data_IF_608612451427
#
_entry.id   IF_608612451427
#
_cell.length_a   1.000
_cell.length_b   1.000
_cell.length_c   1.000
_cell.angle_alpha   90.00
_cell.angle_beta   90.00
_cell.angle_gamma   90.00
#
_symmetry.space_group_name_H-M   'P 1'
#
loop_
_entity.id
_entity.type
_entity.pdbx_description
1 polymer ?
#
# COMPACT_ATOMS: atom_id res chain seq x y z
N UNK A 1 36.36 -22.31 11.58
CA UNK A 1 36.11 -21.31 10.33
C UNK A 1 34.65 -21.41 10.34
N UNK A 2 33.74 -19.98 10.31
CA UNK A 2 32.87 -19.39 10.08
C UNK A 2 32.45 -19.12 9.02
N UNK A 3 31.18 -19.78 8.40
CA UNK A 3 30.32 -18.63 8.11
C UNK A 3 30.43 -18.78 6.43
N UNK A 4 29.17 -19.36 5.68
CA UNK A 4 27.60 -19.29 6.03
C UNK A 4 26.64 -19.34 4.79
N UNK A 5 26.23 -20.72 5.11
CA UNK A 5 25.27 -20.85 3.84
C UNK A 5 23.86 -20.49 4.77
N UNK A 6 23.59 -19.02 4.65
CA UNK A 6 22.45 -18.44 5.04
C UNK A 6 20.96 -18.40 4.19
N UNK A 7 19.95 -19.27 4.61
CA UNK A 7 18.52 -18.85 3.84
C UNK A 7 18.09 -18.99 2.70
N UNK A 8 18.16 -19.62 1.95
CA UNK A 8 17.20 -19.73 0.38
C UNK A 8 15.79 -18.98 1.32
N UNK A 9 15.13 -18.23 0.38
CA UNK A 9 14.50 -16.78 0.73
C UNK A 9 12.79 -17.47 0.97
N UNK A 10 12.66 -17.07 2.10
CA UNK A 10 11.04 -17.20 2.74
C UNK A 10 10.60 -16.11 1.85
N UNK A 11 9.49 -16.38 1.36
CA UNK A 11 8.55 -15.19 0.94
C UNK A 11 8.39 -14.70 2.65
N UNK A 12 8.27 -13.71 2.75
CA UNK A 12 8.16 -13.08 4.51
C UNK A 12 7.10 -12.51 3.83
N UNK A 13 5.80 -12.65 4.51
CA UNK A 13 4.53 -12.08 4.90
C UNK A 13 4.50 -11.55 5.88
N UNK A 14 4.49 -10.64 5.33
CA UNK A 14 3.95 -8.95 6.05
C UNK A 14 2.92 -8.99 7.10
N UNK A 15 2.89 -9.49 8.45
CA UNK A 15 1.43 -9.38 9.18
C UNK A 15 0.79 -7.86 9.74
N UNK A 16 -0.15 -8.06 9.03
CA UNK A 16 -1.08 -7.29 9.46
C UNK A 16 -1.91 -6.82 10.41
N UNK A 17 -1.88 -5.75 11.49
CA UNK A 17 -2.78 -5.59 12.44
C UNK A 17 -4.27 -6.05 12.11
N UNK A 18 -4.85 -6.99 12.89
CA UNK A 18 -6.62 -6.85 12.90
C UNK A 18 -7.16 -5.56 12.73
N UNK A 19 -7.94 -5.37 11.78
CA UNK A 19 -9.01 -4.15 12.08
C UNK A 19 -10.47 -4.90 12.53
N UNK A 20 -11.10 -3.76 13.29
CA UNK A 20 -12.36 -4.34 14.49
C UNK A 20 -13.62 -4.14 12.86
N UNK A 21 -14.01 -5.26 12.64
CA UNK A 21 -15.02 -5.85 11.89
C UNK A 21 -16.56 -5.17 12.57
N UNK A 22 -16.33 -4.69 13.97
CA UNK A 22 -17.37 -4.04 14.04
C UNK A 22 -17.58 -2.51 14.11
N UNK A 23 -16.32 -1.62 14.01
CA UNK A 23 -15.94 -0.23 13.44
C UNK A 23 -15.55 -0.37 11.60
N UNK A 24 -15.89 1.22 11.78
CA UNK A 24 -15.65 1.57 10.22
C UNK A 24 -14.20 2.07 10.29
N UNK A 25 -13.16 1.19 10.88
CA UNK A 25 -11.87 1.25 10.66
C UNK A 25 -11.31 0.73 9.60
N UNK A 26 -10.02 1.67 8.89
CA UNK A 26 -9.45 1.52 7.86
C UNK A 26 -7.66 1.59 8.33
N UNK A 27 -7.19 1.35 6.65
CA UNK A 27 -5.45 1.30 7.40
C UNK A 27 -5.61 2.46 6.39
N UNK A 28 -4.49 3.26 6.85
CA UNK A 28 -3.74 4.34 5.76
C UNK A 28 -2.24 4.28 5.48
N UNK A 29 -2.47 4.28 4.22
CA UNK A 29 -0.81 4.29 3.86
C UNK A 29 0.45 5.25 4.13
N UNK A 30 1.08 5.75 4.91
CA UNK A 30 1.75 6.53 5.11
C UNK A 30 3.00 6.64 4.49
N UNK A 31 3.13 6.64 3.12
CA UNK A 31 4.16 7.24 2.19
C UNK A 31 5.30 8.01 2.70
N UNK A 32 6.03 7.77 2.84
CA UNK A 32 7.17 8.05 3.76
C UNK A 32 8.16 9.01 2.62
N UNK A 33 8.59 10.45 3.11
CA UNK A 33 9.67 10.79 2.17
C UNK A 33 10.95 10.41 1.69
N UNK A 34 11.51 10.72 0.42
CA UNK A 34 12.66 10.15 -0.12
C UNK A 34 13.03 11.11 -1.41
N UNK A 35 14.42 10.85 -1.65
CA UNK A 35 14.42 11.18 -2.70
C UNK A 35 14.52 9.87 -4.07
N UNK A 36 14.15 10.29 -5.59
CA UNK A 36 13.99 9.82 -6.19
C UNK A 36 14.57 7.89 -6.49
N UNK A 37 15.37 8.05 -6.35
CA UNK A 37 16.47 6.75 -6.05
C UNK A 37 16.43 5.77 -4.98
N UNK A 38 16.17 6.39 -3.82
CA UNK A 38 16.16 5.61 -2.10
C UNK A 38 14.79 4.78 -2.22
N UNK A 39 14.85 3.84 -1.80
CA UNK A 39 13.96 2.79 -1.51
C UNK A 39 13.04 3.44 -0.87
N UNK A 40 11.41 2.60 -1.43
CA UNK A 40 10.13 3.17 -1.12
C UNK A 40 10.04 3.15 0.69
N UNK A 41 9.36 3.47 1.07
CA UNK A 41 9.35 3.15 2.89
C UNK A 41 7.55 3.77 2.94
N UNK A 42 7.00 3.12 3.58
CA UNK A 42 5.51 2.90 4.02
C UNK A 42 5.23 2.92 5.42
N UNK A 43 4.61 3.37 6.06
CA UNK A 43 4.01 2.75 7.23
C UNK A 43 2.46 2.42 7.15
N UNK A 44 2.02 1.62 8.19
CA UNK A 44 0.22 1.50 8.44
C UNK A 44 -0.11 2.21 9.13
N UNK A 45 -0.81 3.07 9.75
CA UNK A 45 -1.99 3.72 10.21
C UNK A 45 -3.78 2.98 10.35
N UNK A 46 -3.96 2.36 11.62
CA UNK A 46 -4.98 1.85 11.87
C UNK A 46 -6.45 3.34 12.35
N UNK A 47 -7.20 3.53 11.52
CA UNK A 47 -8.18 4.88 11.56
C UNK A 47 -9.05 4.64 11.68
N UNK A 48 -10.11 4.92 11.93
CA UNK A 48 -11.45 5.08 12.08
C UNK A 48 -12.55 6.25 11.01
N UNK A 49 -13.07 5.90 9.99
CA UNK A 49 -13.14 6.36 9.18
C UNK A 49 -14.18 7.53 9.73
N UNK A 50 -15.18 7.01 10.95
CA UNK A 50 -15.73 7.99 11.66
C UNK A 50 -15.03 9.58 12.17
N UNK A 51 -13.73 9.44 12.84
CA UNK A 51 -12.84 10.32 12.73
C UNK A 51 -12.95 11.54 12.04
N UNK A 52 -13.06 11.16 10.78
CA UNK A 52 -13.23 11.94 9.58
C UNK A 52 -11.75 12.50 8.83
N UNK A 53 -10.86 11.34 8.71
CA UNK A 53 -8.99 11.60 8.66
C UNK A 53 -8.80 11.96 7.27
N UNK A 54 -8.24 12.81 6.87
CA UNK A 54 -7.27 13.49 6.39
C UNK A 54 -6.19 12.82 5.23
N UNK A 55 -6.85 11.96 3.80
CA UNK A 55 -6.01 11.05 3.25
C UNK A 55 -6.88 11.40 1.59
N UNK A 56 -5.92 10.83 1.09
CA UNK A 56 -6.40 10.55 -0.82
C UNK A 56 -6.35 9.18 -0.91
N UNK A 57 -7.29 8.90 -1.66
CA UNK A 57 -7.40 7.59 -2.32
C UNK A 57 -6.72 7.42 -3.85
N UNK A 58 -6.17 6.19 -3.86
CA UNK A 58 -5.30 5.80 -5.22
C UNK A 58 -5.99 4.78 -5.93
N UNK A 59 -6.66 5.13 -7.04
CA UNK A 59 -6.93 4.57 -8.55
C UNK A 59 -5.95 4.15 -9.24
N UNK A 60 -5.67 2.97 -9.41
CA UNK A 60 -4.74 2.37 -10.51
C UNK A 60 -5.01 1.36 -10.98
N UNK A 61 -4.49 1.04 -12.38
CA UNK A 61 -4.22 -0.57 -12.82
C UNK A 61 -3.82 -1.50 -12.34
N UNK A 62 -3.94 -2.40 -11.23
CA UNK A 62 -3.61 -3.33 -10.58
C UNK A 62 -1.86 -4.30 -10.90
N UNK A 63 -1.82 -4.36 -12.85
CA UNK A 63 -0.80 -5.04 -13.13
C UNK A 63 -0.65 -6.74 -13.33
N UNK A 64 0.28 -6.89 -13.69
CA UNK A 64 0.54 -8.72 -13.73
C UNK A 64 1.15 -8.92 -12.33
N UNK A 65 0.44 -9.61 -11.22
CA UNK A 65 0.75 -9.69 -10.08
C UNK A 65 2.12 -10.51 -9.76
N UNK A 66 2.53 -11.65 -10.86
CA UNK A 66 4.16 -12.04 -10.55
C UNK A 66 5.28 -11.01 -11.14
N UNK A 67 5.08 -9.80 -11.71
CA UNK A 67 5.59 -8.75 -12.54
C UNK A 67 5.89 -7.70 -11.02
N UNK A 68 7.18 -7.87 -10.00
CA UNK A 68 6.56 -7.11 -8.70
C UNK A 68 8.20 -6.11 -8.02
N UNK A 69 7.92 -5.48 -7.72
CA UNK A 69 9.49 -4.66 -6.97
C UNK A 69 8.88 -4.64 -5.43
N UNK A 70 10.31 -4.76 -5.10
CA UNK A 70 10.25 -4.41 -3.51
C UNK A 70 10.09 -2.80 -2.84
N UNK A 71 9.21 -3.02 -1.53
CA UNK A 71 8.85 -1.68 -1.20
C UNK A 71 9.27 -2.15 0.21
N UNK A 72 9.62 -1.25 1.81
CA UNK A 72 9.93 -1.46 2.99
C UNK A 72 8.34 -0.92 3.62
N UNK A 73 8.00 -1.77 4.33
CA UNK A 73 6.20 -1.74 4.71
C UNK A 73 6.49 -1.54 6.51
N UNK A 74 6.40 -0.54 7.51
CA UNK A 74 6.89 -0.88 8.59
C UNK A 74 8.43 -1.24 8.98
N UNK A 75 8.93 -1.00 8.08
CA UNK A 75 10.44 -1.56 8.08
C UNK A 75 10.69 -3.42 7.69
N UNK A 76 9.90 -4.12 6.81
CA UNK A 76 9.88 -5.20 6.56
C UNK A 76 9.79 -4.90 4.96
N UNK A 77 10.57 -5.78 4.59
CA UNK A 77 10.38 -5.45 2.67
C UNK A 77 8.85 -6.33 2.79
N UNK A 78 8.22 -5.84 1.18
CA UNK A 78 7.63 -6.54 0.64
C UNK A 78 7.32 -6.50 -0.78
N UNK A 79 6.68 -7.02 -1.23
CA UNK A 79 6.65 -7.00 -2.51
C UNK A 79 5.28 -6.45 -3.09
N UNK A 80 5.04 -5.12 -3.79
CA UNK A 80 4.55 -4.79 -4.61
C UNK A 80 4.33 -4.81 -6.23
N UNK A 81 2.85 -4.50 -7.41
CA UNK A 81 3.24 -5.10 -8.54
C UNK A 81 3.99 -3.65 -9.16
N UNK A 82 4.38 -3.46 -9.76
CA UNK A 82 5.76 -2.60 -10.62
C UNK A 82 4.57 -1.36 -10.84
N UNK A 83 3.31 -1.58 -11.14
CA UNK A 83 2.26 -0.29 -11.35
C UNK A 83 2.11 0.13 -9.98
N UNK A 84 2.09 -0.51 -8.79
CA UNK A 84 1.42 0.36 -7.12
C UNK A 84 3.43 1.11 -7.22
N UNK A 85 4.49 0.02 -7.22
CA UNK A 85 5.34 1.15 -7.03
C UNK A 85 6.34 1.92 -7.82
N UNK A 86 5.77 1.95 -9.46
CA UNK A 86 5.44 3.51 -10.20
C UNK A 86 4.78 4.40 -9.84
N UNK A 87 3.23 4.24 -9.14
CA UNK A 87 2.52 5.12 -8.72
C UNK A 87 3.10 5.72 -7.41
N UNK A 88 3.23 5.20 -6.39
CA UNK A 88 4.05 5.33 -5.26
C UNK A 88 5.86 6.32 -5.42
N UNK A 89 6.36 5.86 -6.22
CA UNK A 89 7.29 6.52 -6.29
C UNK A 89 7.29 7.72 -7.20
N UNK A 90 6.05 8.00 -7.81
CA UNK A 90 6.33 9.41 -8.38
C UNK A 90 5.22 10.35 -7.38
N UNK A 91 4.25 9.89 -6.80
CA UNK A 91 3.17 10.34 -5.56
C UNK A 91 4.21 10.78 -4.54
N UNK A 92 5.68 9.91 -3.86
CA UNK A 92 6.42 10.57 -3.24
C UNK A 92 6.80 11.63 -2.88
N UNK A 93 6.72 12.12 -1.95
CA UNK A 93 7.15 13.94 -2.17
C UNK A 93 8.68 13.73 -1.21
N UNK A 94 9.62 14.83 -1.44
CA UNK A 94 11.02 14.34 -1.11
C UNK A 94 11.13 14.62 0.36
N UNK A 95 9.97 15.87 1.21
CA UNK A 95 10.34 16.14 2.33
C UNK A 95 8.98 15.73 3.23
N UNK A 96 7.82 15.61 2.57
CA UNK A 96 7.15 15.38 3.71
C UNK A 96 6.10 14.18 3.47
N UNK A 97 5.65 13.42 4.57
CA UNK A 97 5.06 12.17 4.36
C UNK A 97 3.42 12.44 3.59
N UNK A 98 2.81 11.16 2.93
CA UNK A 98 2.10 11.91 1.69
C UNK A 98 1.13 10.56 2.53
N UNK A 99 -0.33 10.67 2.62
CA UNK A 99 -1.15 10.09 3.34
C UNK A 99 -2.26 8.87 2.58
N UNK A 100 -2.21 7.74 2.01
CA UNK A 100 -2.86 7.75 0.89
C UNK A 100 -4.15 5.93 1.79
N UNK A 101 -5.17 5.90 1.18
CA UNK A 101 -5.15 5.06 0.88
C UNK A 101 -5.33 4.11 -0.38
N UNK A 102 -4.78 2.52 -0.61
CA UNK A 102 -4.12 1.88 -1.41
C UNK A 102 -4.99 0.28 -1.29
N UNK A 103 -5.71 0.10 -1.94
CA UNK A 103 -6.28 -1.43 -1.57
C UNK A 103 -5.47 -2.28 -1.62
N UNK A 104 -4.25 -2.80 -1.99
CA UNK A 104 -3.32 -3.54 -2.18
C UNK A 104 -2.57 -3.50 -0.79
N UNK A 105 -2.60 -2.70 0.02
CA UNK A 105 -1.84 -2.27 1.13
C UNK A 105 -2.79 -1.84 2.30
N UNK A 106 -3.62 -1.46 2.21
CA UNK A 106 -4.74 -1.24 3.15
C UNK A 106 -5.95 -2.17 3.65
N UNK A 107 -6.07 -2.89 2.92
CA UNK A 107 -6.59 -4.60 2.97
C UNK A 107 -5.80 -5.47 3.05
N UNK A 108 -6.10 -6.33 4.30
CA UNK A 108 -5.35 -7.56 4.40
C UNK A 108 -6.21 -8.88 2.45
N UNK A 109 -5.18 -8.71 1.83
CA UNK A 109 -6.06 -9.41 0.76
C UNK A 109 -5.80 -10.93 1.01
N UNK A 110 -5.35 -11.28 2.08
CA UNK A 110 -5.22 -12.63 2.42
C UNK A 110 -6.69 -13.18 3.15
N UNK A 111 -7.48 -12.44 4.12
CA UNK A 111 -8.36 -12.81 4.61
C UNK A 111 -9.71 -12.40 4.35
N UNK A 112 -9.96 -13.46 3.43
CA UNK A 112 -11.70 -13.18 3.04
C UNK A 112 -12.69 -12.07 3.62
N UNK A 113 -12.41 -12.25 4.97
CA UNK A 113 -13.42 -11.64 5.85
C UNK A 113 -13.07 -10.33 5.66
N UNK A 114 -11.84 -9.99 6.18
CA UNK A 114 -12.03 -8.62 6.35
C UNK A 114 -11.82 -7.61 4.80
N UNK A 115 -11.34 -8.63 3.60
CA UNK A 115 -11.18 -7.91 2.35
C UNK A 115 -12.78 -8.27 1.90
N UNK A 116 -13.60 -8.80 2.43
CA UNK A 116 -15.48 -9.00 2.25
C UNK A 116 -15.51 -6.99 2.54
N UNK A 117 -15.11 -7.13 3.81
CA UNK A 117 -15.71 -6.15 4.67
C UNK A 117 -14.98 -4.48 4.05
N UNK A 118 -13.56 -4.57 3.93
CA UNK A 118 -13.35 -3.10 3.32
C UNK A 118 -13.81 -3.15 2.35
N UNK A 119 -13.81 -3.80 1.11
CA UNK A 119 -14.31 -3.61 -0.51
C UNK A 119 -15.99 -3.00 -0.04
N UNK A 120 -16.99 -3.37 0.56
CA UNK A 120 -18.23 -3.37 0.78
C UNK A 120 -18.12 -2.16 1.49
N UNK A 121 -16.75 -1.01 2.26
CA UNK A 121 -16.43 0.07 2.27
C UNK A 121 -16.10 0.93 1.38
N UNK A 122 -15.69 0.69 0.29
CA UNK A 122 -15.01 1.27 -0.63
C UNK A 122 -15.96 2.56 -1.12
N UNK A 123 -16.97 2.44 -1.49
CA UNK A 123 -18.10 3.62 -1.57
C UNK A 123 -17.79 4.25 -0.77
N UNK A 124 -17.40 4.27 0.64
CA UNK A 124 -17.32 5.20 1.74
C UNK A 124 -16.01 6.11 1.73
N UNK A 125 -14.95 4.79 1.90
CA UNK A 125 -13.73 5.51 1.72
C UNK A 125 -13.92 6.08 0.40
N UNK A 126 -13.95 6.18 -0.76
CA UNK A 126 -13.52 7.42 -1.38
C UNK A 126 -14.69 8.58 -1.71
N UNK A 127 -15.72 8.30 -1.27
CA UNK A 127 -16.62 9.34 -0.67
C UNK A 127 -16.10 10.36 0.29
N UNK A 128 -15.06 9.73 1.42
CA UNK A 128 -14.86 10.60 2.09
C UNK A 128 -13.05 11.08 2.23
N UNK A 129 -12.45 10.36 1.03
CA UNK A 129 -11.38 11.01 0.80
C UNK A 129 -11.20 12.27 0.71
N UNK A 130 -9.92 13.04 0.87
CA UNK A 130 -9.70 14.22 0.15
C UNK A 130 -10.12 14.49 -1.16
N UNK A 131 -9.06 13.82 -1.96
CA UNK A 131 -9.15 13.76 -3.51
C UNK A 131 -8.82 12.14 -3.97
N UNK A 132 -9.59 11.94 -5.25
CA UNK A 132 -8.88 10.64 -6.12
C UNK A 132 -7.83 10.71 -6.64
N UNK A 133 -6.93 9.82 -6.64
CA UNK A 133 -5.62 10.33 -7.49
C UNK A 133 -5.99 9.08 -8.50
N UNK A 134 -6.05 9.34 -9.92
CA UNK A 134 -6.14 8.53 -10.75
C UNK A 134 -4.51 8.42 -10.88
N UNK A 135 -4.01 7.18 -11.00
CA UNK A 135 -2.43 6.78 -11.93
C UNK A 135 -2.70 5.97 -12.48
N UNK A 136 -2.58 6.63 -14.10
CA UNK A 136 -2.23 5.92 -15.37
C UNK A 136 -1.06 5.64 -15.63
N UNK A 137 -0.23 4.55 -15.72
CA UNK A 137 0.95 4.10 -15.89
C UNK A 137 1.65 4.47 -17.13
N UNK A 138 2.97 4.56 -17.03
CA UNK A 138 3.82 5.20 -18.39
C UNK A 138 4.07 4.48 -19.31
N UNK A 139 3.90 2.73 -18.56
CA UNK A 139 4.51 1.76 -19.96
C UNK A 139 3.81 2.10 -20.93
N UNK A 140 4.89 2.61 -22.02
CA UNK A 140 4.24 2.51 -23.47
C UNK A 140 3.09 1.11 -23.83
N UNK A 141 1.95 1.41 -24.40
CA UNK A 141 1.53 0.03 -25.01
C UNK A 141 2.53 -0.66 -25.53
N UNK A 142 2.53 -1.90 -25.42
CA UNK A 142 3.11 -2.74 -26.28
C UNK A 142 2.61 -3.26 -27.51
N UNK A 143 3.29 -1.66 -28.62
CA UNK A 143 2.82 -2.30 -29.99
C UNK A 143 3.69 -3.53 -30.23
#
# INVERSE_FOLDING_TARGET
MKSKDLNMTARQVYLYKPISLESKDIRLLHLLPGKWEEDIQCQLEVIGLEKHPVYEALSYAWGDPKVVRPILLDGEQMNVTINLESALRHLRFPGSTRILWVDALCIDQKTAVEKTHQVGMMDEIYKQCFRVIIWLDISPIST
#
